data_IF_965132801119
#
_entry.id   IF_965132801119
#
_cell.length_a   1.000
_cell.length_b   1.000
_cell.length_c   1.000
_cell.angle_alpha   90.00
_cell.angle_beta   90.00
_cell.angle_gamma   90.00
#
_symmetry.space_group_name_H-M   'P 1'
#
loop_
_entity.id
_entity.type
_entity.pdbx_description
1 polymer ?
#
# COMPACT_ATOMS: atom_id res chain seq x y z
N UNK A 1 15.52 10.82 -22.82
CA UNK A 1 14.28 10.01 -23.77
C UNK A 1 13.16 9.91 -22.74
N UNK A 2 12.80 11.19 -23.63
CA UNK A 2 11.11 11.64 -23.54
C UNK A 2 9.86 10.30 -24.26
N UNK A 3 9.70 9.70 -23.29
CA UNK A 3 8.81 8.70 -23.90
C UNK A 3 7.57 9.75 -23.91
N UNK A 4 6.57 9.38 -24.71
CA UNK A 4 5.47 10.81 -25.04
C UNK A 4 4.54 10.99 -23.83
N UNK A 5 4.31 11.57 -23.02
CA UNK A 5 3.63 12.06 -21.91
C UNK A 5 2.50 12.10 -21.95
N UNK A 6 2.33 12.31 -23.63
CA UNK A 6 0.90 12.28 -24.40
C UNK A 6 -0.07 10.98 -24.06
N UNK A 7 0.68 9.91 -24.02
CA UNK A 7 -0.28 8.76 -23.65
C UNK A 7 -1.16 9.25 -22.64
N UNK A 8 -0.68 9.34 -21.48
CA UNK A 8 -1.68 8.96 -20.61
C UNK A 8 -1.81 10.50 -19.80
N UNK A 9 -2.81 11.02 -19.65
CA UNK A 9 -2.97 12.35 -18.95
C UNK A 9 -2.78 12.18 -17.38
N UNK A 10 -2.67 13.17 -16.80
CA UNK A 10 -2.40 13.08 -15.58
C UNK A 10 -2.97 12.49 -15.02
N UNK A 11 -4.54 13.28 -15.53
CA UNK A 11 -6.17 12.60 -14.34
C UNK A 11 -6.40 11.01 -14.24
N UNK A 12 -6.09 10.57 -15.66
CA UNK A 12 -6.04 8.96 -16.05
C UNK A 12 -4.68 8.32 -14.93
N UNK A 13 -3.87 8.99 -14.80
CA UNK A 13 -2.28 8.54 -13.90
C UNK A 13 -2.69 8.51 -12.48
N UNK A 14 -3.50 9.37 -11.66
CA UNK A 14 -4.04 9.58 -10.72
C UNK A 14 -5.09 8.62 -10.29
N UNK A 15 -6.25 8.37 -11.18
CA UNK A 15 -7.10 7.24 -11.06
C UNK A 15 -6.68 6.18 -11.16
N UNK A 16 -5.76 5.75 -11.60
CA UNK A 16 -4.61 4.77 -12.26
C UNK A 16 -4.16 4.25 -10.48
N UNK A 17 -3.98 5.17 -9.79
CA UNK A 17 -3.93 4.62 -8.28
C UNK A 17 -4.61 3.75 -8.05
N UNK A 18 -6.37 3.74 -7.92
CA UNK A 18 -6.79 2.76 -7.30
C UNK A 18 -6.69 1.78 -7.88
N UNK A 19 -6.00 1.71 -9.36
CA UNK A 19 -6.37 0.02 -9.87
C UNK A 19 -5.30 -0.38 -9.45
N UNK A 20 -3.82 0.35 -9.29
CA UNK A 20 -2.56 0.11 -9.00
C UNK A 20 -2.82 -1.04 -7.54
N UNK A 21 -2.87 0.01 -6.57
CA UNK A 21 -3.56 -0.42 -5.37
C UNK A 21 -4.59 -1.63 -5.23
N UNK A 22 -5.53 -1.84 -6.19
CA UNK A 22 -6.32 -2.95 -6.04
C UNK A 22 -5.79 -4.46 -6.50
N UNK A 23 -4.56 -4.30 -7.24
CA UNK A 23 -4.13 -5.47 -7.91
C UNK A 23 -2.88 -5.46 -7.07
N UNK A 24 -2.29 -4.92 -6.48
CA UNK A 24 -1.23 -5.11 -5.40
C UNK A 24 -1.98 -6.07 -4.19
N UNK A 25 -3.35 -5.11 -3.44
CA UNK A 25 -3.63 -5.72 -2.71
C UNK A 25 -4.58 -7.05 -2.90
N UNK A 26 -5.08 -7.01 -3.72
CA UNK A 26 -5.47 -8.28 -4.15
C UNK A 26 -4.63 -9.93 -4.20
N UNK A 27 -3.36 -9.77 -4.55
CA UNK A 27 -2.23 -10.55 -4.69
C UNK A 27 -1.83 -10.82 -2.89
N UNK A 28 -2.05 -9.67 -2.64
CA UNK A 28 -2.10 -10.10 -0.69
C UNK A 28 -2.97 -11.13 -0.05
N UNK A 29 -3.88 -10.47 -0.32
CA UNK A 29 -5.52 -10.98 0.39
C UNK A 29 -5.54 -12.40 0.03
N UNK A 30 -5.54 -12.72 -1.55
CA UNK A 30 -5.15 -14.10 -1.58
C UNK A 30 -4.19 -14.80 -1.44
N UNK A 31 -2.69 -14.54 -0.80
CA UNK A 31 -2.20 -15.24 -0.20
C UNK A 31 -1.63 -15.32 1.57
N UNK A 32 -1.99 -14.11 1.84
CA UNK A 32 -1.34 -13.73 2.98
C UNK A 32 -2.02 -15.09 4.30
N UNK A 33 -2.98 -15.39 4.02
CA UNK A 33 -3.66 -16.77 5.31
C UNK A 33 -2.68 -18.03 4.81
N UNK A 34 -2.11 -18.16 3.58
CA UNK A 34 -1.72 -19.70 3.02
C UNK A 34 -0.24 -19.11 3.57
N UNK A 35 0.06 -17.99 3.43
CA UNK A 35 1.37 -17.98 3.52
C UNK A 35 1.87 -17.65 5.30
N UNK A 36 1.00 -16.88 6.01
CA UNK A 36 1.20 -16.72 7.82
C UNK A 36 1.17 -18.55 8.45
N UNK A 37 -0.10 -19.01 7.46
CA UNK A 37 0.24 -21.10 7.92
C UNK A 37 1.22 -21.86 7.59
N UNK A 38 1.83 -21.54 6.62
CA UNK A 38 3.05 -21.71 6.22
C UNK A 38 4.48 -21.22 6.83
N UNK A 39 4.59 -20.44 6.90
CA UNK A 39 5.75 -19.66 7.53
C UNK A 39 5.91 -18.92 9.47
N UNK A 40 5.11 -18.74 9.49
CA UNK A 40 4.97 -18.57 10.75
C UNK A 40 5.66 -19.15 12.02
N UNK A 41 5.94 -20.55 11.84
CA UNK A 41 6.70 -21.07 13.14
C UNK A 41 8.12 -20.14 12.52
N UNK A 42 8.37 -19.69 11.26
CA UNK A 42 9.96 -19.78 10.47
C UNK A 42 9.97 -18.25 11.43
N UNK A 43 9.14 -17.40 10.66
CA UNK A 43 9.29 -16.13 11.74
C UNK A 43 9.05 -15.94 12.66
N UNK A 44 8.31 -16.33 14.03
CA UNK A 44 8.64 -16.15 15.28
C UNK A 44 10.21 -16.44 15.64
N UNK A 45 10.75 -17.91 14.94
CA UNK A 45 11.83 -18.11 15.29
C UNK A 45 12.76 -16.81 15.04
N UNK A 46 12.97 -16.45 14.03
CA UNK A 46 14.04 -15.03 13.35
C UNK A 46 13.70 -13.89 13.88
N UNK A 47 12.49 -13.57 14.39
CA UNK A 47 12.01 -11.99 14.85
C UNK A 47 11.47 -12.18 16.09
N UNK A 48 12.29 -12.37 17.33
CA UNK A 48 12.07 -12.41 18.49
C UNK A 48 11.88 -11.04 19.36
N UNK A 49 11.29 -11.03 20.35
CA UNK A 49 11.30 -9.77 21.05
C UNK A 49 9.40 -8.80 20.80
N UNK A 50 9.64 -7.54 20.75
CA UNK A 50 8.08 -6.95 20.59
C UNK A 50 7.75 -7.30 19.42
N UNK A 51 8.56 -7.44 18.10
CA UNK A 51 8.30 -7.18 16.70
C UNK A 51 7.17 -8.76 16.67
N UNK A 52 7.76 -9.89 17.03
CA UNK A 52 7.63 -10.94 17.22
C UNK A 52 5.88 -11.41 18.06
N UNK A 53 5.51 -10.35 19.07
CA UNK A 53 4.40 -10.75 19.48
C UNK A 53 3.32 -9.94 18.77
N UNK A 54 3.62 -8.76 18.10
CA UNK A 54 2.66 -8.42 16.75
C UNK A 54 2.60 -9.27 15.95
N UNK A 55 3.46 -9.62 15.40
CA UNK A 55 3.29 -11.08 14.20
C UNK A 55 3.04 -12.34 14.81
N UNK A 56 2.75 -12.62 16.38
CA UNK A 56 2.13 -13.63 16.70
C UNK A 56 0.18 -13.40 16.89
N UNK A 57 -0.35 -11.89 16.90
CA UNK A 57 -1.26 -11.69 16.48
C UNK A 57 -1.90 -11.74 15.13
N UNK A 58 -1.15 -12.21 14.45
CA UNK A 58 -1.46 -11.84 13.06
C UNK A 58 -1.62 -13.44 12.21
N UNK A 59 -1.10 -14.46 13.34
CA UNK A 59 -0.61 -15.74 13.14
C UNK A 59 -1.99 -16.79 12.66
N UNK A 60 -2.69 -16.27 12.71
CA UNK A 60 -4.33 -16.82 12.56
C UNK A 60 -4.76 -15.71 11.59
N UNK A 61 -4.49 -14.58 11.00
CA UNK A 61 -5.19 -13.80 9.68
C UNK A 61 -5.80 -14.69 8.67
N UNK A 62 -7.12 -14.33 8.86
CA UNK A 62 -7.84 -14.83 7.61
C UNK A 62 -8.08 -13.86 6.28
N UNK A 63 -7.69 -14.48 5.58
CA UNK A 63 -8.07 -13.64 3.96
C UNK A 63 -9.31 -12.71 4.06
N UNK A 64 -9.97 -13.29 4.33
CA UNK A 64 -11.25 -12.20 4.58
C UNK A 64 -11.38 -11.34 5.55
N UNK A 65 -10.95 -11.61 6.78
CA UNK A 65 -10.40 -10.59 7.59
C UNK A 65 -9.48 -9.30 6.99
N UNK A 66 -8.89 -10.02 6.25
CA UNK A 66 -7.83 -8.71 5.48
C UNK A 66 -8.28 -7.86 4.70
N UNK A 67 -9.34 -8.86 3.85
CA UNK A 67 -10.29 -8.21 2.80
C UNK A 67 -10.66 -6.47 3.46
N UNK A 68 -11.56 -7.05 4.33
CA UNK A 68 -11.89 -5.91 4.95
C UNK A 68 -11.38 -4.29 5.05
N UNK A 69 -9.86 -4.64 5.77
CA UNK A 69 -8.80 -3.82 5.86
C UNK A 69 -9.37 -3.18 4.36
N UNK A 70 -8.35 -3.91 3.53
CA UNK A 70 -8.37 -3.19 2.16
C UNK A 70 -9.68 -2.60 1.76
N UNK A 71 -10.52 -3.16 1.94
CA UNK A 71 -12.18 -2.35 1.34
C UNK A 71 -12.16 -1.59 2.17
N UNK A 72 -12.13 -1.02 3.44
CA UNK A 72 -12.04 0.26 4.26
C UNK A 72 -11.18 1.25 3.63
N UNK A 73 -9.93 0.88 3.31
CA UNK A 73 -8.52 1.58 2.42
C UNK A 73 -9.34 2.30 1.37
N UNK A 74 -9.95 0.94 0.51
CA UNK A 74 -10.50 1.50 -1.00
C UNK A 74 -11.10 2.38 -0.78
N UNK A 75 -12.46 2.61 0.05
CA UNK A 75 -13.06 3.64 0.17
C UNK A 75 -12.75 4.65 0.55
N UNK A 76 -11.28 4.81 1.32
CA UNK A 76 -11.33 5.77 1.76
C UNK A 76 -10.37 6.29 0.52
N UNK A 77 -9.86 6.03 -0.30
CA UNK A 77 -8.91 6.31 -1.44
C UNK A 77 -9.61 7.13 -2.53
N UNK A 78 -11.21 6.62 -2.61
CA UNK A 78 -11.65 6.98 -4.01
C UNK A 78 -11.81 8.39 -3.45
N UNK A 79 -12.24 9.15 -2.70
CA UNK A 79 -12.51 11.04 -2.43
C UNK A 79 -10.90 11.34 -2.22
N UNK A 80 -9.95 10.48 -2.15
CA UNK A 80 -8.99 11.44 -1.65
C UNK A 80 -8.33 10.86 -3.14
N UNK A 81 -8.30 10.39 -3.83
CA UNK A 81 -8.05 10.49 -5.57
C UNK A 81 -8.79 11.64 -6.23
N UNK A 82 -10.60 11.84 -5.82
CA UNK A 82 -11.08 12.27 -6.74
C UNK A 82 -10.92 13.90 -6.46
N UNK A 83 -10.37 14.37 -5.37
CA UNK A 83 -10.08 15.44 -4.33
C UNK A 83 -8.56 16.35 -5.28
N UNK A 84 -7.94 15.31 -5.36
CA UNK A 84 -6.86 15.19 -5.98
C UNK A 84 -6.79 15.61 -7.95
N UNK A 85 -7.95 15.06 -8.44
CA UNK A 85 -7.97 15.16 -9.66
C UNK A 85 -9.06 16.72 -10.11
N UNK A 86 -10.29 16.43 -9.18
CA UNK A 86 -10.88 17.66 -9.25
C UNK A 86 -10.64 18.87 -8.68
N UNK A 87 -10.07 19.02 -7.59
CA UNK A 87 -9.86 19.94 -7.04
C UNK A 87 -8.54 20.47 -6.62
N UNK A 88 -7.41 19.71 -7.74
CA UNK A 88 -5.88 19.71 -7.15
C UNK A 88 -5.64 19.90 -6.02
N UNK A 89 -6.30 19.25 -4.81
CA UNK A 89 -5.83 18.78 -3.59
C UNK A 89 -4.80 17.57 -3.33
N UNK A 90 -3.43 18.16 -3.57
CA UNK A 90 -2.71 17.12 -3.65
C UNK A 90 -2.46 16.45 -2.28
N UNK A 91 -2.13 17.05 -0.81
CA UNK A 91 -1.67 16.97 0.76
C UNK A 91 -2.19 15.81 0.45
N UNK A 92 -3.37 14.62 0.88
CA UNK A 92 -3.33 13.49 0.99
C UNK A 92 -3.05 12.72 0.27
N UNK A 93 -3.38 12.82 -1.25
CA UNK A 93 -2.90 11.86 -2.31
C UNK A 93 -1.25 12.00 -2.58
N UNK A 94 -0.66 12.80 -2.61
CA UNK A 94 0.65 12.54 -2.04
C UNK A 94 1.12 11.40 -0.74
N UNK A 95 0.83 12.10 0.33
CA UNK A 95 0.73 11.58 1.57
C UNK A 95 0.88 10.03 1.35
N UNK A 96 -0.71 9.74 0.91
CA UNK A 96 -0.92 8.17 0.60
C UNK A 96 -0.05 7.70 -0.19
N UNK A 97 0.41 7.76 -1.47
CA UNK A 97 1.25 7.30 -2.20
C UNK A 97 2.40 7.58 -1.93
N UNK A 98 3.22 8.40 -0.96
CA UNK A 98 4.25 7.95 -0.32
C UNK A 98 4.44 7.37 0.48
N UNK A 99 3.60 7.01 1.14
CA UNK A 99 3.31 5.37 2.05
C UNK A 99 3.61 3.99 0.78
N UNK A 100 2.11 4.28 0.13
CA UNK A 100 2.54 3.15 -1.04
C UNK A 100 3.67 2.70 -1.33
N UNK A 101 4.38 3.72 -1.67
CA UNK A 101 5.71 3.62 -2.65
C UNK A 101 6.78 2.91 -1.27
N UNK A 102 7.14 3.74 -0.20
CA UNK A 102 7.30 3.29 1.20
C UNK A 102 7.42 1.49 1.20
N UNK A 103 6.02 1.27 1.35
CA UNK A 103 5.53 -0.10 1.32
C UNK A 103 5.75 -0.99 0.68
N UNK A 104 5.74 -1.05 -0.68
CA UNK A 104 7.21 -1.55 -1.64
C UNK A 104 8.16 -2.47 -0.72
N UNK A 105 9.15 -1.13 -0.57
CA UNK A 105 10.73 -1.83 0.43
C UNK A 105 9.88 -2.36 1.70
N UNK A 106 9.19 -2.26 2.08
CA UNK A 106 8.83 -3.12 3.44
C UNK A 106 9.11 -4.53 3.00
N UNK A 107 7.67 -4.87 1.77
CA UNK A 107 7.76 -6.22 1.12
C UNK A 107 9.45 -7.04 0.91
N UNK A 108 9.86 -6.20 0.40
CA UNK A 108 11.52 -6.82 -0.58
C UNK A 108 12.70 -6.89 0.91
N UNK A 109 12.27 -6.00 1.33
CA UNK A 109 12.96 -6.15 2.82
C UNK A 109 12.45 -6.85 3.75
N UNK A 110 11.54 -7.69 4.10
CA UNK A 110 11.24 -9.06 4.39
C UNK A 110 11.13 -10.33 3.28
N UNK A 111 11.28 -10.20 2.40
CA UNK A 111 11.83 -11.50 1.49
C UNK A 111 12.93 -11.34 1.57
N UNK A 112 14.24 -10.44 1.39
CA UNK A 112 15.85 -10.78 1.49
C UNK A 112 15.47 -11.46 2.90
N UNK A 113 15.47 -10.72 4.33
CA UNK A 113 15.61 -11.04 5.24
C UNK A 113 15.06 -12.52 5.86
N UNK A 114 13.28 -12.71 5.33
CA UNK A 114 13.05 -14.53 5.70
C UNK A 114 13.77 -15.23 4.54
N UNK A 115 14.26 -14.83 3.53
CA UNK A 115 14.94 -15.34 2.31
C UNK A 115 13.87 -16.33 1.84
N UNK A 116 12.88 -15.42 1.19
CA UNK A 116 11.58 -16.20 1.22
C UNK A 116 10.58 -15.71 0.31
N UNK A 117 9.89 -15.80 -1.08
CA UNK A 117 8.75 -15.24 -1.03
C UNK A 117 7.71 -14.45 0.26
N UNK A 118 7.45 -12.75 0.17
CA UNK A 118 6.15 -12.60 0.93
C UNK A 118 5.18 -11.92 0.00
N UNK A 119 3.53 -12.39 0.54
CA UNK A 119 2.94 -11.65 -0.15
C UNK A 119 2.89 -10.03 -0.18
N UNK A 120 2.67 -9.82 -1.79
CA UNK A 120 2.77 -8.60 -2.47
C UNK A 120 4.22 -8.11 -2.59
N UNK A 121 5.12 -8.70 -2.59
CA UNK A 121 6.58 -8.55 -3.30
C UNK A 121 6.40 -8.46 -4.69
N UNK A 122 5.71 -9.46 -5.27
CA UNK A 122 5.96 -9.56 -6.58
C UNK A 122 4.90 -8.17 -7.41
N UNK A 123 3.90 -7.86 -7.06
CA UNK A 123 3.11 -6.76 -7.79
C UNK A 123 3.74 -5.56 -7.16
N UNK A 124 4.19 -5.25 -5.92
CA UNK A 124 4.80 -4.18 -5.50
C UNK A 124 6.08 -3.95 -6.16
N UNK A 125 6.87 -4.65 -6.64
CA UNK A 125 8.08 -4.42 -7.47
C UNK A 125 7.43 -4.05 -8.72
N UNK A 126 6.65 -5.24 -9.70
CA UNK A 126 6.39 -5.12 -10.67
C UNK A 126 5.03 -4.14 -11.31
N UNK A 127 4.36 -3.57 -10.38
CA UNK A 127 3.10 -2.74 -10.65
C UNK A 127 3.43 -1.65 -9.71
N UNK A 128 3.47 -1.36 -8.76
CA UNK A 128 3.19 -0.26 -7.13
C UNK A 128 4.61 0.77 -7.55
N UNK A 129 5.67 0.23 -7.63
CA UNK A 129 6.86 0.42 -7.82
C UNK A 129 6.88 1.31 -9.11
N UNK A 130 7.03 0.91 -9.91
CA UNK A 130 6.40 1.70 -11.53
C UNK A 130 5.98 2.95 -11.94
N UNK A 131 4.87 2.65 -10.84
CA UNK A 131 3.47 3.26 -11.23
C UNK A 131 4.07 4.59 -10.43
N UNK A 132 4.56 4.36 -9.08
CA UNK A 132 4.37 5.58 -7.92
C UNK A 132 5.69 6.15 -8.41
N UNK A 133 6.94 5.63 -8.66
CA UNK A 133 7.79 6.28 -9.63
C UNK A 133 7.69 7.34 -10.92
N UNK A 134 6.85 6.75 -11.49
CA UNK A 134 6.00 7.78 -12.38
C UNK A 134 5.18 8.83 -12.57
N UNK A 135 4.19 8.41 -11.41
CA UNK A 135 3.43 9.41 -11.12
C UNK A 135 4.12 10.50 -9.98
N UNK A 136 5.22 10.25 -9.31
CA UNK A 136 5.63 11.61 -8.61
C UNK A 136 6.65 12.16 -9.95
N UNK A 137 7.43 11.54 -10.62
CA UNK A 137 8.13 11.84 -11.46
C UNK A 137 7.37 13.30 -12.77
N UNK A 138 5.72 12.88 -12.91
CA UNK A 138 4.88 13.50 -13.71
C UNK A 138 4.26 14.67 -13.20
N UNK A 139 4.26 14.55 -11.72
CA UNK A 139 3.72 15.79 -10.91
C UNK A 139 4.55 16.97 -10.60
N UNK A 140 5.88 16.19 -10.77
CA UNK A 140 7.06 16.99 -10.62
C UNK A 140 7.34 17.95 -12.15
N UNK A 141 7.45 17.34 -13.17
CA UNK A 141 7.49 17.62 -14.68
C UNK A 141 6.02 19.20 -15.10
N UNK A 142 5.33 18.33 -14.04
CA UNK A 142 4.00 19.31 -15.14
C UNK A 142 3.90 20.55 -13.87
N UNK A 143 4.77 20.36 -12.86
CA UNK A 143 4.74 21.61 -11.96
C UNK A 143 3.59 21.60 -10.62
N UNK A 144 2.46 20.67 -10.73
CA UNK A 144 1.62 20.06 -10.08
C UNK A 144 1.62 20.28 -8.49
N UNK A 145 3.17 19.57 -7.91
CA UNK A 145 3.68 19.59 -6.55
C UNK A 145 5.57 20.22 -6.74
N UNK A 146 5.76 20.75 -6.12
CA UNK A 146 7.90 20.81 -5.89
C UNK A 146 7.92 19.65 -5.04
N UNK A 147 9.34 18.97 -4.99
CA UNK A 147 10.02 18.42 -4.27
C UNK A 147 9.65 18.41 -2.90
N UNK A 148 9.84 19.67 -2.33
CA UNK A 148 9.64 20.20 -0.58
C UNK A 148 7.97 20.03 -0.61
N UNK A 149 7.32 20.39 -1.84
CA UNK A 149 5.60 19.91 -1.33
C UNK A 149 5.39 18.18 -0.90
N UNK A 150 5.86 17.63 -1.99
CA UNK A 150 6.51 16.12 -1.55
C UNK A 150 6.63 15.25 -0.36
N UNK A 151 7.59 16.26 0.18
CA UNK A 151 8.49 15.85 1.69
C UNK A 151 7.86 16.55 2.82
N UNK A 152 6.93 17.56 2.44
CA UNK A 152 6.27 18.55 3.33
C UNK A 152 4.77 17.76 3.60
N UNK A 153 3.95 17.01 2.08
CA UNK A 153 2.85 16.07 2.27
C UNK A 153 2.72 14.60 2.47
N UNK A 154 4.29 14.29 2.85
CA UNK A 154 4.74 12.55 2.72
C UNK A 154 3.88 12.05 4.19
N UNK A 155 4.01 13.25 5.04
CA UNK A 155 3.69 12.50 6.66
C UNK A 155 2.33 12.62 6.33
N UNK A 156 1.31 13.44 5.88
CA UNK A 156 -0.01 13.23 5.98
C UNK A 156 -0.34 11.67 5.35
N UNK A 157 -0.03 10.69 5.04
CA UNK A 157 -0.09 9.71 4.64
C UNK A 157 -0.20 8.43 5.83
N UNK A 158 0.43 9.18 6.91
CA UNK A 158 0.75 8.53 8.43
C UNK A 158 -1.13 8.41 8.95
N UNK A 159 -2.39 9.05 8.40
CA UNK A 159 -3.46 8.75 8.90
C UNK A 159 -4.13 7.21 8.30
N UNK A 160 -3.06 6.68 7.55
CA UNK A 160 -2.72 5.05 7.02
C UNK A 160 -3.14 4.33 8.38
N UNK A 161 -2.48 4.76 9.07
CA UNK A 161 -2.09 3.98 10.46
C UNK A 161 -3.42 3.39 10.90
N UNK A 162 -3.87 4.18 11.62
CA UNK A 162 -4.99 4.48 12.47
C UNK A 162 -6.76 3.78 11.12
N UNK A 163 -6.28 4.04 10.31
CA UNK A 163 -6.89 3.39 9.30
C UNK A 163 -7.32 1.64 9.04
N UNK A 164 -5.71 1.74 8.86
CA UNK A 164 -5.52 -0.19 8.30
C UNK A 164 -5.95 -0.68 9.81
N UNK A 165 -5.51 -0.14 11.25
CA UNK A 165 -5.67 -0.45 12.25
C UNK A 165 -7.63 -0.64 12.58
N UNK A 166 -8.47 -0.10 12.45
CA UNK A 166 -9.66 0.18 12.47
C UNK A 166 -9.99 -0.65 11.36
N UNK A 167 -9.68 -1.08 9.80
CA UNK A 167 -9.75 -2.35 9.51
C UNK A 167 -9.67 -3.45 9.82
N UNK A 168 -8.87 -3.68 10.22
CA UNK A 168 -8.24 -5.08 10.80
C UNK A 168 -9.26 -5.70 12.55
N UNK A 169 -9.51 -4.48 13.32
CA UNK A 169 -10.61 -4.59 14.05
C UNK A 169 -12.04 -5.02 13.76
N UNK A 170 -12.13 -3.94 12.76
CA UNK A 170 -13.63 -4.50 11.84
C UNK A 170 -13.75 -5.80 11.38
N UNK A 171 -12.60 -6.23 10.42
CA UNK A 171 -12.49 -7.44 10.01
C UNK A 171 -12.78 -8.52 11.00
N UNK A 172 -12.14 -8.73 12.46
CA UNK A 172 -12.11 -9.48 13.56
C UNK A 172 -13.17 -9.85 13.79
N UNK A 173 -13.98 -8.72 13.91
CA UNK A 173 -15.62 -8.45 14.54
C UNK A 173 -16.20 -8.67 13.76
N UNK A 174 -16.47 -8.60 12.04
CA UNK A 174 -17.24 -9.00 11.07
C UNK A 174 -17.46 -10.26 10.91
N UNK A 175 -16.10 -11.06 10.52
CA UNK A 175 -15.78 -11.98 9.93
C UNK A 175 -15.56 -12.64 11.73
N UNK A 176 -16.55 -13.70 12.35
CA UNK A 176 -16.16 -14.65 12.88
C UNK A 176 -15.93 -15.86 12.44
N UNK A 177 -15.25 -16.69 12.24
CA UNK A 177 -15.30 -18.12 11.95
C UNK A 177 -14.23 -18.53 13.45
#
# INVERSE_FOLDING_TARGET
>A
MTIDDSIITMSSLIWLFLAAFMIHDFEEIIVVESWMKKNYQRIHKLVPGPIGRIMSGMSDIKSSQFAVAVFIEFIFFIPVTYLAVEHHNYILFVGVNAVLLIHVFTHLGQSIYLKSYTPGVITGLIVVLPYSLYLFYRMLNEELVSMKEILLYSPSGLILIPLVMLGHKVGKIVIRG
#
